data_IF_741776961802
#
_entry.id   IF_741776961802
#
_cell.length_a   1.000
_cell.length_b   1.000
_cell.length_c   1.000
_cell.angle_alpha   90.00
_cell.angle_beta   90.00
_cell.angle_gamma   90.00
#
_symmetry.space_group_name_H-M   'P 1'
#
loop_
_entity.id
_entity.type
_entity.pdbx_description
1 polymer ?
#
# COMPACT_ATOMS: atom_id res chain seq x y z
N UNK A 1 -28.55 11.19 -5.46
CA UNK A 1 -28.23 10.02 -5.95
C UNK A 1 -26.83 10.41 -6.17
N UNK A 2 -25.35 10.66 -5.50
CA UNK A 2 -24.54 11.60 -5.86
C UNK A 2 -23.67 10.65 -6.11
N UNK A 3 -22.73 11.88 -7.25
CA UNK A 3 -21.47 11.05 -8.15
C UNK A 3 -20.21 10.94 -7.46
N UNK A 4 -20.18 10.98 -6.09
CA UNK A 4 -19.37 10.89 -5.21
C UNK A 4 -19.16 8.94 -5.02
N UNK A 5 -19.66 8.83 -4.59
CA UNK A 5 -20.13 7.04 -4.55
C UNK A 5 -19.10 6.63 -5.47
N UNK A 6 -19.48 6.94 -7.02
CA UNK A 6 -18.85 6.50 -8.16
C UNK A 6 -17.38 7.15 -8.21
N UNK A 7 -17.01 7.76 -7.68
CA UNK A 7 -15.60 8.23 -7.96
C UNK A 7 -14.45 7.12 -7.10
N UNK A 8 -15.24 6.86 -5.80
CA UNK A 8 -14.59 5.91 -4.95
C UNK A 8 -14.68 4.36 -5.76
N UNK A 9 -16.09 4.34 -5.85
CA UNK A 9 -16.33 2.86 -6.52
C UNK A 9 -15.74 2.56 -8.02
N UNK A 10 -15.69 3.33 -8.77
CA UNK A 10 -14.96 3.61 -10.12
C UNK A 10 -13.55 2.80 -9.86
N UNK A 11 -13.13 3.25 -8.59
CA UNK A 11 -11.40 2.11 -8.55
C UNK A 11 -11.55 0.76 -8.05
N UNK A 12 -12.63 0.40 -7.69
CA UNK A 12 -12.97 -0.84 -7.31
C UNK A 12 -13.34 -2.01 -8.72
N UNK A 13 -14.40 -1.64 -9.40
CA UNK A 13 -14.46 -2.54 -10.75
C UNK A 13 -13.76 -2.73 -11.84
N UNK A 14 -12.87 -1.26 -11.79
CA UNK A 14 -11.69 -1.73 -13.11
C UNK A 14 -10.30 -2.45 -13.19
N UNK A 15 -9.87 -2.44 -11.41
CA UNK A 15 -8.59 -3.28 -11.35
C UNK A 15 -8.63 -4.87 -11.37
N UNK A 16 -9.80 -5.26 -11.05
CA UNK A 16 -10.38 -6.59 -11.15
C UNK A 16 -10.63 -6.61 -13.22
N UNK A 17 -11.42 -6.06 -13.45
CA UNK A 17 -11.78 -6.09 -14.69
C UNK A 17 -10.35 -6.79 -15.91
N UNK A 18 -9.36 -5.47 -15.66
CA UNK A 18 -8.22 -5.71 -16.70
C UNK A 18 -7.37 -6.97 -16.36
N UNK A 19 -7.11 -7.53 -14.97
CA UNK A 19 -6.92 -9.06 -14.66
C UNK A 19 -6.97 -10.05 -15.45
N UNK A 20 -8.55 -10.23 -15.77
CA UNK A 20 -9.07 -11.04 -16.49
C UNK A 20 -8.83 -11.17 -17.84
N UNK A 21 -8.76 -9.87 -18.68
CA UNK A 21 -7.99 -9.66 -19.59
C UNK A 21 -6.63 -10.20 -20.33
N UNK A 22 -6.42 -9.74 -19.19
CA UNK A 22 -4.90 -10.46 -19.31
C UNK A 22 -4.31 -11.52 -19.03
N UNK A 23 -5.14 -12.55 -18.43
CA UNK A 23 -5.03 -13.60 -18.22
C UNK A 23 -5.53 -14.65 -19.72
N UNK A 24 -6.43 -13.92 -20.39
CA UNK A 24 -6.99 -14.23 -21.47
C UNK A 24 -5.91 -14.39 -22.71
N UNK A 25 -5.43 -13.60 -22.30
CA UNK A 25 -4.52 -13.21 -23.62
C UNK A 25 -3.40 -13.72 -24.18
N UNK A 26 -3.02 -14.60 -23.53
CA UNK A 26 -1.84 -15.29 -23.37
C UNK A 26 -1.67 -16.31 -24.91
N UNK A 27 -1.14 -15.33 -25.84
CA UNK A 27 -0.27 -15.92 -26.75
C UNK A 27 1.03 -16.24 -26.57
N UNK A 28 1.59 -17.56 -27.29
CA UNK A 28 2.65 -18.50 -27.03
C UNK A 28 3.57 -17.45 -27.30
N UNK A 29 4.25 -17.47 -25.96
CA UNK A 29 5.88 -17.23 -25.52
C UNK A 29 7.03 -17.27 -26.57
N UNK A 30 7.54 -15.95 -26.73
CA UNK A 30 8.72 -16.42 -27.60
C UNK A 30 10.28 -15.91 -26.05
N UNK A 31 11.04 -16.83 -26.48
CA UNK A 31 12.27 -17.00 -25.34
C UNK A 31 13.46 -15.84 -25.91
N UNK A 32 13.75 -15.52 -24.66
CA UNK A 32 14.96 -14.67 -25.09
C UNK A 32 15.92 -15.88 -24.42
N UNK A 33 16.89 -16.49 -24.65
CA UNK A 33 18.04 -16.86 -23.56
C UNK A 33 19.16 -16.57 -23.08
N UNK A 34 20.08 -17.01 -22.47
CA UNK A 34 21.30 -16.18 -21.23
C UNK A 34 21.76 -15.17 -21.30
N UNK A 35 22.18 -14.72 -20.98
CA UNK A 35 23.79 -14.19 -20.63
C UNK A 35 24.06 -14.09 -19.16
N UNK A 36 25.08 -15.44 -18.99
CA UNK A 36 26.30 -16.10 -18.30
C UNK A 36 27.20 -15.38 -17.28
N UNK A 37 26.97 -15.21 -15.95
CA UNK A 37 28.29 -15.13 -15.30
C UNK A 37 29.68 -14.64 -15.57
N UNK A 38 29.58 -13.53 -14.13
CA UNK A 38 30.97 -13.81 -13.68
C UNK A 38 30.87 -13.52 -11.95
N UNK A 39 31.06 -14.26 -11.30
CA UNK A 39 31.38 -14.20 -9.76
C UNK A 39 32.74 -13.74 -9.47
N UNK A 40 32.85 -12.94 -8.18
CA UNK A 40 33.79 -14.08 -7.00
C UNK A 40 34.02 -12.34 -6.27
N UNK A 41 33.17 -13.36 -4.85
CA UNK A 41 33.11 -13.77 -3.96
C UNK A 41 33.91 -12.21 -2.75
N UNK A 42 32.51 -11.93 -1.59
CA UNK A 42 32.86 -11.73 -0.02
C UNK A 42 32.47 -12.65 0.67
N UNK A 43 32.85 -13.47 1.57
CA UNK A 43 32.74 -14.34 2.63
C UNK A 43 31.38 -14.20 3.81
N UNK A 44 31.01 -15.72 4.02
CA UNK A 44 29.82 -16.18 4.64
C UNK A 44 29.41 -15.65 6.01
N UNK A 45 28.63 -14.79 6.53
CA UNK A 45 28.42 -14.43 8.00
C UNK A 45 27.58 -15.22 8.36
N UNK A 46 28.38 -16.03 9.21
CA UNK A 46 27.34 -17.30 9.96
C UNK A 46 26.43 -17.34 10.81
N UNK A 47 25.57 -18.49 10.73
CA UNK A 47 24.43 -18.50 11.42
C UNK A 47 24.73 -18.76 12.96
N UNK A 48 24.43 -17.77 13.85
CA UNK A 48 24.21 -18.21 14.88
C UNK A 48 22.64 -17.95 15.59
N UNK A 49 22.60 -19.52 16.21
CA UNK A 49 21.10 -19.65 17.43
C UNK A 49 21.12 -18.69 18.17
N UNK A 50 19.75 -18.23 18.33
CA UNK A 50 18.91 -18.08 19.81
C UNK A 50 17.55 -18.35 18.86
N UNK A 51 17.80 -19.29 19.36
CA UNK A 51 15.87 -19.99 20.01
C UNK A 51 15.86 -19.20 21.02
N UNK A 52 14.18 -19.26 20.79
CA UNK A 52 13.39 -18.83 21.63
C UNK A 52 13.34 -17.76 22.85
N UNK A 53 12.09 -16.88 22.73
CA UNK A 53 11.79 -16.05 23.80
C UNK A 53 11.09 -14.74 23.37
N UNK A 54 10.11 -14.93 22.05
CA UNK A 54 9.06 -13.89 22.25
C UNK A 54 7.99 -14.82 22.42
N UNK A 55 7.54 -14.82 23.67
CA UNK A 55 6.11 -14.26 24.36
C UNK A 55 5.62 -13.14 23.95
N UNK A 56 4.28 -13.97 23.47
CA UNK A 56 3.10 -12.30 22.52
C UNK A 56 3.20 -11.40 24.80
N UNK A 57 3.72 -10.69 24.60
CA UNK A 57 3.90 -9.35 25.74
C UNK A 57 2.10 -8.60 24.99
N UNK A 58 1.39 -8.78 25.85
CA UNK A 58 0.25 -8.08 25.62
C UNK A 58 0.91 -7.04 25.42
N UNK A 59 0.05 -5.99 24.89
CA UNK A 59 0.48 -4.65 24.90
C UNK A 59 -0.21 -3.79 26.38
N UNK A 60 1.21 -3.48 27.22
CA UNK A 60 0.71 -2.92 28.69
C UNK A 60 -0.13 -1.60 27.81
N UNK A 61 -1.20 -1.70 28.75
CA UNK A 61 -2.36 -0.87 28.87
C UNK A 61 -1.29 0.60 29.37
N UNK A 62 -1.21 1.63 28.21
CA UNK A 62 -0.21 2.38 28.37
C UNK A 62 -1.49 3.33 28.52
N UNK A 63 -1.09 4.27 29.66
CA UNK A 63 -2.13 5.79 29.67
C UNK A 63 -2.85 5.99 29.04
N UNK A 64 -4.26 6.78 28.85
CA UNK A 64 -4.91 7.11 28.11
C UNK A 64 -4.38 8.29 27.57
N UNK A 65 -3.02 8.17 26.94
CA UNK A 65 -2.77 9.32 26.40
C UNK A 65 -3.63 9.94 24.87
N UNK A 66 -3.83 11.16 24.84
CA UNK A 66 -5.03 11.21 23.15
C UNK A 66 -4.15 11.16 22.52
N UNK A 67 -4.90 9.66 21.46
CA UNK A 67 -4.59 9.22 20.15
C UNK A 67 -4.65 10.33 18.90
N UNK A 68 -3.67 10.88 18.97
CA UNK A 68 -3.85 12.23 17.63
C UNK A 68 -4.40 11.15 16.43
N UNK A 69 -3.63 10.42 16.03
CA UNK A 69 -3.77 9.94 15.18
C UNK A 69 -5.39 8.90 14.58
N UNK A 70 -5.82 8.25 16.00
CA UNK A 70 -7.38 7.74 16.77
C UNK A 70 -7.83 8.81 16.33
N UNK A 71 -8.03 9.98 16.84
CA UNK A 71 -8.68 11.43 16.87
C UNK A 71 -8.84 11.70 15.10
N UNK A 72 -8.08 11.62 14.63
CA UNK A 72 -7.83 12.00 12.98
C UNK A 72 -8.96 11.21 11.99
N UNK A 73 -8.78 9.93 12.41
CA UNK A 73 -8.78 8.95 11.40
C UNK A 73 -10.59 9.07 11.77
N UNK A 74 -11.16 8.86 13.38
CA UNK A 74 -12.35 8.97 13.32
C UNK A 74 -13.17 10.04 12.96
N UNK A 75 -12.62 11.48 13.09
CA UNK A 75 -12.79 12.99 12.29
C UNK A 75 -13.45 12.41 11.15
N UNK A 76 -12.19 11.97 10.55
CA UNK A 76 -12.19 11.50 8.41
C UNK A 76 -13.42 10.94 8.30
N UNK A 77 -13.28 9.46 9.26
CA UNK A 77 -14.60 8.46 9.05
C UNK A 77 -16.37 8.58 9.38
N UNK A 78 -16.21 10.01 10.32
CA UNK A 78 -17.09 10.64 10.57
C UNK A 78 -17.41 11.55 9.34
N UNK A 79 -16.64 12.01 8.94
CA UNK A 79 -17.02 13.01 7.88
C UNK A 79 -17.39 12.53 6.70
N UNK A 80 -16.79 11.21 6.50
CA UNK A 80 -16.93 10.66 4.78
C UNK A 80 -18.65 9.88 5.31
N UNK A 81 -19.38 9.56 6.49
CA UNK A 81 -20.80 8.72 6.45
C UNK A 81 -21.53 10.46 6.46
N UNK A 82 -21.21 11.38 7.13
CA UNK A 82 -22.05 12.70 6.60
C UNK A 82 -22.17 13.02 5.53
N UNK A 83 -21.47 12.65 4.42
CA UNK A 83 -21.37 13.45 3.36
C UNK A 83 -21.40 14.72 3.25
N UNK A 84 -20.58 15.32 3.73
CA UNK A 84 -20.61 16.92 4.37
C UNK A 84 -19.43 17.87 3.53
N UNK A 85 -18.67 17.23 2.89
CA UNK A 85 -17.61 18.11 2.57
C UNK A 85 -16.99 18.20 1.48
N UNK A 86 -16.83 19.70 0.98
CA UNK A 86 -16.25 19.89 -0.17
C UNK A 86 -14.66 19.13 0.34
N UNK A 87 -14.20 18.05 -0.15
CA UNK A 87 -12.93 18.04 -0.29
C UNK A 87 -11.77 18.13 -0.83
N UNK A 88 -11.85 19.05 -1.56
CA UNK A 88 -10.94 19.89 -2.20
C UNK A 88 -10.41 20.81 -1.34
N UNK A 89 -11.26 21.53 -0.33
CA UNK A 89 -11.18 22.41 0.82
C UNK A 89 -10.78 21.58 1.96
N UNK A 90 -10.86 20.34 2.05
CA UNK A 90 -10.50 19.67 3.41
C UNK A 90 -9.34 18.81 3.46
N UNK A 91 -9.14 18.59 1.83
CA UNK A 91 -7.72 18.13 1.83
C UNK A 91 -6.64 18.65 2.58
N UNK A 92 -6.58 20.14 2.29
CA UNK A 92 -5.36 21.00 2.95
C UNK A 92 -4.74 20.88 4.24
N UNK A 93 -6.32 20.84 5.14
CA UNK A 93 -6.35 20.61 6.34
C UNK A 93 -6.03 19.27 6.94
N UNK A 94 -6.48 18.66 6.32
CA UNK A 94 -6.25 17.04 6.90
C UNK A 94 -4.73 16.58 6.61
N UNK A 95 -3.81 17.11 5.38
CA UNK A 95 -3.16 17.14 4.95
C UNK A 95 -1.89 17.65 6.34
N UNK A 96 -2.01 18.59 6.58
CA UNK A 96 -1.63 19.47 7.42
C UNK A 96 -1.35 19.42 8.95
N UNK A 97 -2.67 18.73 8.98
CA UNK A 97 -2.55 17.71 10.35
C UNK A 97 -1.91 15.86 10.41
N UNK A 98 -2.32 15.44 9.05
CA UNK A 98 -0.79 14.54 8.87
C UNK A 98 0.00 14.47 8.87
N UNK A 99 0.92 15.47 8.52
CA UNK A 99 1.63 15.78 8.54
C UNK A 99 2.13 16.06 9.98
N UNK A 100 1.66 16.09 10.92
CA UNK A 100 2.02 16.35 12.59
C UNK A 100 2.00 15.07 12.97
N UNK A 101 1.81 13.99 12.44
CA UNK A 101 1.84 12.66 12.78
C UNK A 101 3.40 12.47 13.31
N UNK A 102 3.91 12.09 14.06
CA UNK A 102 4.53 11.23 14.65
C UNK A 102 5.19 9.50 13.88
N UNK A 103 6.43 9.27 13.88
CA UNK A 103 6.58 8.15 13.54
C UNK A 103 5.76 6.79 14.52
N UNK A 104 5.64 6.97 15.58
CA UNK A 104 4.78 5.96 16.12
C UNK A 104 3.15 6.13 15.60
N UNK A 105 2.18 7.22 15.82
CA UNK A 105 1.28 7.21 14.90
C UNK A 105 1.31 6.58 13.28
N UNK A 106 2.69 7.15 13.02
CA UNK A 106 2.18 6.55 11.01
C UNK A 106 2.15 4.75 11.61
N UNK A 107 2.93 4.33 12.34
CA UNK A 107 3.06 2.66 12.66
C UNK A 107 1.67 2.01 12.81
N UNK A 108 1.21 3.39 14.02
CA UNK A 108 -0.02 2.51 14.71
C UNK A 108 -1.14 2.51 13.63
N UNK A 109 -1.09 3.42 12.83
CA UNK A 109 -2.22 3.56 11.52
C UNK A 109 -1.86 2.72 10.49
N UNK A 110 -0.67 2.41 10.33
CA UNK A 110 -0.37 1.11 9.36
C UNK A 110 -0.49 -0.27 10.01
N UNK A 111 -0.31 -0.59 11.75
CA UNK A 111 -1.06 -1.86 12.04
C UNK A 111 -2.51 -1.79 11.60
N UNK A 112 -3.89 -0.91 11.55
CA UNK A 112 -4.38 -0.71 11.66
C UNK A 112 -5.17 -1.30 10.11
N UNK A 113 -4.18 -0.29 9.61
CA UNK A 113 -4.44 -0.97 7.97
C UNK A 113 -4.51 -2.32 7.68
N UNK A 114 -3.89 -3.09 8.40
CA UNK A 114 -3.58 -4.60 8.00
C UNK A 114 -4.35 -5.39 8.78
N UNK A 115 -4.74 -4.78 9.66
CA UNK A 115 -6.08 -5.84 10.85
C UNK A 115 -7.50 -6.04 9.83
N UNK A 116 -7.26 -6.89 9.55
CA UNK A 116 -8.77 -7.62 8.98
C UNK A 116 -9.96 -7.88 9.71
N UNK A 117 -10.04 -7.53 11.03
CA UNK A 117 -11.23 -7.14 11.96
C UNK A 117 -11.61 -5.87 11.91
N UNK A 118 -11.00 -4.71 11.24
CA UNK A 118 -11.41 -3.34 11.21
C UNK A 118 -12.32 -3.25 9.62
N UNK A 119 -13.05 -2.31 9.82
CA UNK A 119 -13.59 -1.98 8.46
C UNK A 119 -12.92 -1.77 7.36
N UNK A 120 -13.43 -1.98 6.02
CA UNK A 120 -12.68 -2.03 4.96
C UNK A 120 -12.31 -0.27 4.83
N UNK A 121 -13.27 0.42 4.69
CA UNK A 121 -13.25 1.78 4.63
C UNK A 121 -12.71 2.53 5.75
N UNK A 122 -12.38 2.51 6.71
CA UNK A 122 -11.70 2.48 8.26
C UNK A 122 -10.11 2.42 7.75
N UNK A 123 -9.71 1.12 7.25
CA UNK A 123 -8.54 0.69 7.01
C UNK A 123 -8.06 1.40 5.62
N UNK A 124 -8.66 1.65 4.51
CA UNK A 124 -8.54 2.21 3.30
C UNK A 124 -8.58 3.75 3.41
N UNK A 125 -9.29 4.76 4.71
CA UNK A 125 -8.84 5.90 5.60
C UNK A 125 -7.34 5.87 6.08
N UNK A 126 -6.96 4.84 6.55
CA UNK A 126 -5.90 4.71 7.18
C UNK A 126 -4.57 4.72 6.17
N UNK A 127 -4.69 4.17 5.34
CA UNK A 127 -3.67 4.02 4.07
C UNK A 127 -3.76 5.46 3.22
N UNK A 128 -4.72 6.20 3.46
CA UNK A 128 -4.98 7.36 2.93
C UNK A 128 -4.22 8.56 3.93
N UNK A 129 -4.65 8.87 4.86
CA UNK A 129 -3.80 9.54 5.78
C UNK A 129 -2.48 9.01 5.96
N UNK A 130 -2.27 8.13 6.23
CA UNK A 130 -0.59 7.81 5.60
C UNK A 130 0.47 8.17 4.95
N UNK A 131 -0.66 8.35 3.72
CA UNK A 131 -0.33 8.67 2.07
C UNK A 131 -0.21 10.50 2.25
N UNK A 132 -0.75 10.82 2.70
CA UNK A 132 -0.66 12.51 2.76
C UNK A 132 0.54 12.98 3.90
N UNK A 133 0.90 12.55 4.92
CA UNK A 133 2.22 12.28 5.23
C UNK A 133 3.26 12.40 4.94
N UNK A 134 3.61 12.43 3.97
CA UNK A 134 4.64 12.53 3.48
C UNK A 134 5.90 11.72 3.55
N UNK A 135 7.00 12.10 2.97
CA UNK A 135 8.05 11.11 3.07
C UNK A 135 8.40 9.86 4.63
N UNK A 136 8.19 10.95 5.44
CA UNK A 136 8.35 10.21 6.89
C UNK A 136 7.18 8.85 7.21
N UNK A 137 6.29 8.72 5.67
CA UNK A 137 5.05 7.86 5.55
C UNK A 137 6.09 6.49 5.31
N UNK A 138 7.19 6.61 4.66
CA UNK A 138 8.18 5.22 3.81
C UNK A 138 7.65 4.08 4.82
N UNK A 139 8.26 4.14 5.66
CA UNK A 139 8.02 3.03 6.59
C UNK A 139 6.81 2.30 6.74
N UNK A 140 6.05 3.55 7.53
CA UNK A 140 4.54 2.86 7.10
C UNK A 140 3.80 2.13 6.17
N UNK A 141 3.75 2.76 5.10
CA UNK A 141 3.63 2.19 3.95
C UNK A 141 4.57 1.06 3.35
N UNK A 142 5.12 1.25 3.45
CA UNK A 142 6.41 -0.26 3.16
C UNK A 142 5.96 -1.67 4.00
N UNK A 143 5.51 -1.09 5.57
CA UNK A 143 4.65 -2.66 6.45
C UNK A 143 3.52 -3.06 5.74
N UNK A 144 3.05 -2.17 4.85
CA UNK A 144 1.40 -2.13 4.66
C UNK A 144 1.89 -2.93 3.20
N UNK A 145 2.65 -2.37 2.70
CA UNK A 145 3.08 -3.38 1.27
C UNK A 145 3.53 -4.62 1.20
N UNK A 146 4.50 -4.99 2.17
CA UNK A 146 5.23 -6.16 2.63
C UNK A 146 4.26 -7.05 3.63
N UNK A 147 3.60 -6.70 4.34
CA UNK A 147 3.12 -7.97 4.82
C UNK A 147 1.85 -8.79 4.04
N UNK A 148 1.68 -10.48 4.58
CA UNK A 148 0.78 -10.99 4.12
C UNK A 148 -0.22 -11.02 4.04
N UNK A 149 -1.18 -11.71 2.81
CA UNK A 149 -2.81 -11.91 2.85
C UNK A 149 -2.81 -13.15 3.67
N UNK A 150 -3.42 -12.68 4.61
CA UNK A 150 -4.05 -13.58 6.02
C UNK A 150 -5.73 -13.30 5.55
N UNK A 151 -5.95 -14.47 4.79
CA UNK A 151 -7.70 -14.74 4.63
C UNK A 151 -7.96 -15.34 6.14
N UNK A 152 -8.80 -14.87 6.79
CA UNK A 152 -9.74 -15.66 7.60
C UNK A 152 -11.28 -15.77 7.49
N UNK A 153 -11.66 -17.54 7.67
CA UNK A 153 -13.28 -17.65 7.29
C UNK A 153 -13.84 -16.61 8.37
N UNK A 154 -13.40 -16.37 9.18
CA UNK A 154 -14.34 -15.26 10.13
C UNK A 154 -14.75 -13.80 9.99
N UNK A 155 -14.04 -13.30 8.91
CA UNK A 155 -14.30 -11.98 7.94
C UNK A 155 -15.95 -11.98 7.49
N UNK A 156 -16.39 -13.30 7.30
CA UNK A 156 -17.49 -13.12 6.59
C UNK A 156 -17.82 -12.90 4.95
N UNK A 157 -16.82 -12.78 4.44
CA UNK A 157 -16.51 -12.20 3.15
C UNK A 157 -16.02 -13.65 2.05
N UNK A 158 -16.55 -13.84 1.07
CA UNK A 158 -15.57 -14.53 0.24
C UNK A 158 -14.13 -13.95 -0.06
N UNK A 159 -13.11 -15.81 -0.26
CA UNK A 159 -11.75 -15.50 -0.63
C UNK A 159 -11.26 -14.38 -1.30
N UNK A 160 -12.48 -14.47 -2.83
CA UNK A 160 -12.54 -13.58 -3.88
C UNK A 160 -12.39 -11.86 -3.39
N UNK A 161 -13.51 -11.76 -2.36
CA UNK A 161 -13.91 -10.51 -2.13
C UNK A 161 -12.48 -10.12 -1.28
N UNK A 162 -12.13 -10.62 -0.67
CA UNK A 162 -11.18 -10.21 0.47
C UNK A 162 -9.83 -10.28 -0.35
N UNK A 163 -9.17 -11.13 -1.08
CA UNK A 163 -8.40 -11.11 -2.28
C UNK A 163 -8.34 -9.56 -2.78
N UNK A 164 -9.50 -9.20 -3.28
CA UNK A 164 -9.65 -8.27 -3.76
C UNK A 164 -9.72 -6.46 -3.40
N UNK A 165 -10.32 -6.57 -2.07
CA UNK A 165 -9.93 -5.47 -0.81
C UNK A 165 -8.43 -5.35 -0.62
N UNK A 166 -8.07 -6.66 -0.41
CA UNK A 166 -6.83 -6.71 0.20
C UNK A 166 -5.90 -6.16 -0.85
N UNK A 167 -6.53 -6.35 -2.29
CA UNK A 167 -5.45 -5.98 -2.86
C UNK A 167 -5.34 -4.39 -3.74
N UNK A 168 -6.76 -3.41 -3.75
CA UNK A 168 -6.89 -2.81 -3.27
C UNK A 168 -6.06 -1.41 -2.07
N UNK A 169 -6.35 -2.13 -1.54
CA UNK A 169 -5.77 -1.38 0.17
C UNK A 169 -3.86 -1.59 -0.31
N UNK A 170 -3.33 -2.43 -0.64
CA UNK A 170 -1.81 -2.86 -1.25
C UNK A 170 -1.38 -1.46 -1.86
N UNK A 171 -2.04 -2.21 -3.15
CA UNK A 171 -2.15 -1.22 -4.41
C UNK A 171 -2.31 -0.29 -3.97
N UNK A 172 -3.19 0.67 -3.30
CA UNK A 172 -3.03 2.39 -3.27
C UNK A 172 -1.72 2.51 -1.88
N UNK A 173 -1.40 1.58 -0.99
CA UNK A 173 -0.38 1.87 -0.21
C UNK A 173 1.27 1.79 -0.94
N UNK A 174 1.27 1.12 -1.89
CA UNK A 174 2.71 0.78 -3.44
C UNK A 174 2.23 2.12 -4.36
N UNK A 175 1.09 2.51 -4.42
CA UNK A 175 1.19 4.08 -4.96
C UNK A 175 1.88 4.78 -4.21
N UNK A 176 1.04 5.40 -3.21
CA UNK A 176 1.99 6.25 -2.12
C UNK A 176 3.29 6.23 -2.20
N UNK A 177 3.80 5.14 -1.92
CA UNK A 177 4.94 4.62 -1.48
C UNK A 177 5.92 4.73 -3.14
N UNK A 178 5.35 4.89 -4.23
CA UNK A 178 5.98 5.12 -4.86
C UNK A 178 6.18 6.72 -5.69
N UNK A 179 5.38 7.29 -5.19
CA UNK A 179 5.28 8.71 -4.95
C UNK A 179 6.48 9.64 -4.35
N UNK A 180 6.52 8.70 -3.21
CA UNK A 180 7.47 9.14 -2.55
C UNK A 180 8.83 9.64 -3.22
N UNK A 181 9.20 8.42 -4.10
CA UNK A 181 10.75 8.72 -5.14
C UNK A 181 11.06 9.77 -6.39
N UNK A 182 9.52 11.10 -6.27
CA UNK A 182 10.48 12.21 -6.27
C UNK A 182 11.24 12.93 -6.00
N UNK A 183 10.68 12.49 -4.38
CA UNK A 183 11.49 13.15 -2.97
C UNK A 183 13.11 12.97 -3.03
N UNK A 184 12.40 11.14 -2.72
CA UNK A 184 14.06 10.64 -2.41
C UNK A 184 14.19 9.20 -3.24
N UNK A 185 14.56 8.79 -4.79
CA UNK A 185 14.19 7.87 -5.65
C UNK A 185 15.01 6.56 -5.27
N UNK A 186 16.13 7.06 -4.67
CA UNK A 186 17.50 6.00 -3.84
C UNK A 186 16.55 5.39 -3.01
N UNK A 187 16.24 5.65 -2.19
CA UNK A 187 15.46 5.13 -0.87
C UNK A 187 14.27 3.99 -1.68
N UNK A 188 13.46 4.73 -2.47
CA UNK A 188 12.34 4.23 -3.03
C UNK A 188 12.87 3.14 -4.03
N UNK A 189 13.49 3.09 -4.79
CA UNK A 189 14.60 2.06 -5.29
C UNK A 189 14.77 1.05 -4.36
N UNK A 190 15.24 1.00 -3.67
CA UNK A 190 15.77 -0.15 -2.32
C UNK A 190 15.25 -0.82 -1.93
N UNK A 191 13.51 -0.08 -1.68
CA UNK A 191 12.34 -0.47 -0.79
C UNK A 191 11.19 -1.12 -1.71
N UNK A 192 11.62 -0.85 -3.15
CA UNK A 192 10.61 -1.54 -4.46
C UNK A 192 11.18 -2.96 -4.94
N UNK A 193 12.99 -2.61 -4.74
CA UNK A 193 13.10 -4.33 -4.95
C UNK A 193 13.41 -4.89 -3.69
N UNK A 194 12.60 -4.80 -2.44
CA UNK A 194 12.59 -5.63 -1.19
C UNK A 194 11.19 -6.22 -1.79
N UNK A 195 10.05 -4.90 -2.15
CA UNK A 195 8.83 -5.29 -2.38
C UNK A 195 8.50 -6.55 -3.72
N UNK A 196 9.65 -6.16 -4.49
CA UNK A 196 9.35 -7.36 -5.77
C UNK A 196 9.75 -9.10 -5.48
N UNK A 197 10.36 -9.14 -3.93
CA UNK A 197 10.55 -10.42 -3.42
C UNK A 197 9.39 -10.96 -2.45
N UNK A 198 8.52 -9.50 -2.43
CA UNK A 198 7.77 -10.02 -1.04
C UNK A 198 6.58 -11.69 -1.26
N UNK A 199 6.26 -12.04 -0.08
CA UNK A 199 5.41 -13.10 -0.42
C UNK A 199 4.34 -12.65 -0.65
N UNK A 200 3.40 -11.73 -0.48
CA UNK A 200 2.34 -11.22 0.28
C UNK A 200 0.99 -10.64 -1.06
N UNK A 201 1.52 -10.72 -2.66
CA UNK A 201 1.19 -11.16 -3.63
C UNK A 201 1.62 -10.92 -4.67
N UNK A 202 1.72 -11.91 -5.66
CA UNK A 202 2.13 -11.76 -7.11
C UNK A 202 1.68 -10.41 -8.32
N UNK A 203 0.46 -10.15 -7.80
CA UNK A 203 0.25 -8.54 -8.53
C UNK A 203 0.88 -7.72 -8.03
N UNK A 204 1.25 -7.47 -6.14
CA UNK A 204 1.92 -6.68 -5.97
C UNK A 204 3.54 -6.32 -6.51
N UNK A 205 3.86 -7.67 -6.55
CA UNK A 205 5.46 -7.66 -7.10
C UNK A 205 5.16 -7.33 -8.39
N UNK A 206 4.67 -7.44 -9.89
CA UNK A 206 4.22 -6.93 -11.04
C UNK A 206 4.10 -5.63 -10.65
N UNK A 207 3.62 -4.91 -10.02
CA UNK A 207 2.94 -3.58 -9.76
C UNK A 207 4.08 -2.70 -9.62
N UNK A 208 5.20 -3.60 -8.41
CA UNK A 208 5.98 -3.01 -7.73
C UNK A 208 7.74 -3.35 -9.01
N UNK A 209 7.14 -3.72 -9.79
CA UNK A 209 9.04 -4.20 -10.70
C UNK A 209 8.57 -2.83 -12.19
N UNK A 210 7.19 -2.54 -12.30
CA UNK A 210 6.99 -1.22 -12.94
C UNK A 210 7.83 -0.16 -12.62
N UNK A 211 7.68 0.36 -11.56
CA UNK A 211 8.31 1.26 -10.44
C UNK A 211 9.84 1.01 -11.21
N UNK A 212 10.26 -0.24 -10.24
CA UNK A 212 12.01 -0.43 -10.44
C UNK A 212 12.03 0.02 -11.75
N UNK A 213 11.32 -0.80 -13.30
CA UNK A 213 12.06 -0.30 -14.49
C UNK A 213 11.58 1.21 -14.74
N UNK A 214 10.71 1.73 -14.10
CA UNK A 214 10.84 3.17 -14.23
C UNK A 214 12.12 4.01 -13.81
N UNK A 215 13.14 3.62 -12.43
CA UNK A 215 14.09 4.49 -11.85
C UNK A 215 15.00 3.60 -13.10
N UNK A 216 15.20 2.56 -13.46
CA UNK A 216 16.24 1.87 -14.79
C UNK A 216 16.19 2.68 -15.81
N UNK A 217 14.99 4.05 -16.03
CA UNK A 217 15.35 4.42 -17.38
C UNK A 217 14.55 5.98 -17.06
N UNK A 218 15.22 6.32 -15.78
CA UNK A 218 15.17 7.86 -15.13
C UNK A 218 13.82 8.43 -15.08
N UNK A 219 12.78 7.44 -15.02
CA UNK A 219 11.39 7.51 -14.38
C UNK A 219 11.07 7.71 -12.95
N UNK A 220 11.72 8.26 -12.27
CA UNK A 220 10.63 7.75 -10.53
C UNK A 220 9.18 7.74 -10.79
N UNK A 221 8.59 7.33 -9.87
CA UNK A 221 7.21 7.61 -9.97
C UNK A 221 6.19 6.84 -11.05
N UNK A 222 6.72 6.11 -11.73
CA UNK A 222 6.16 5.27 -12.87
C UNK A 222 4.96 4.69 -12.57
N UNK A 223 4.75 4.03 -11.64
CA UNK A 223 3.90 3.10 -11.37
C UNK A 223 2.75 4.42 -11.15
N UNK A 224 3.04 5.15 -10.50
CA UNK A 224 1.66 5.83 -10.03
C UNK A 224 1.50 7.11 -10.80
N UNK A 225 2.58 7.40 -11.98
CA UNK A 225 1.87 7.42 -13.44
C UNK A 225 0.88 6.99 -14.21
N UNK A 226 1.33 5.56 -14.56
CA UNK A 226 0.92 4.98 -15.08
C UNK A 226 -0.47 4.78 -14.69
N UNK A 227 -0.98 4.71 -12.98
CA UNK A 227 -1.87 3.96 -12.48
C UNK A 227 -3.14 5.32 -12.83
N UNK A 228 -2.51 6.79 -12.66
CA UNK A 228 -3.58 7.60 -12.54
C UNK A 228 -3.54 7.78 -14.25
N UNK A 229 -2.87 7.92 -15.15
CA UNK A 229 -3.61 7.96 -16.52
C UNK A 229 -4.46 6.69 -16.74
N UNK A 230 -4.34 5.65 -16.08
CA UNK A 230 -5.63 4.27 -16.39
C UNK A 230 -6.64 4.59 -16.00
N UNK A 231 -7.09 5.65 -14.98
CA UNK A 231 -7.99 5.86 -14.34
C UNK A 231 -8.42 7.33 -15.01
N UNK A 232 -7.21 8.31 -15.66
CA UNK A 232 -7.91 9.66 -16.36
C UNK A 232 -8.60 9.12 -17.73
N UNK A 233 -8.12 7.99 -18.54
CA UNK A 233 -8.70 7.29 -19.98
C UNK A 233 -9.71 6.86 -20.15
N UNK A 234 -10.63 6.43 -18.85
CA UNK A 234 -11.75 5.81 -18.37
C UNK A 234 -12.83 6.32 -17.97
N UNK A 235 -12.34 7.82 -17.91
CA UNK A 235 -13.79 9.11 -17.45
C UNK A 235 -14.01 9.69 -18.70
N UNK A 236 -13.42 9.33 -19.77
CA UNK A 236 -13.87 9.91 -21.19
C UNK A 236 -14.68 8.70 -21.65
#
# INVERSE_FOLDING_TARGET
>A
MSHEAKVYMIVIAIVAGTVYAAEKMKGPAVAAAPVAQLATTVAPFSQTKTSSLLKAKSPAKKAAGFDVAQVLLDQEMDSLNHGKVDWKQREATVRAQAEKLSYNDLMNLAAKSVDTSLNVNERLMTVYLISLSGIKAHNALFEIVKTPYVYSKTSGLTKVTFENQELNLRLRALQALDQLALVNPQQIQKTMKIVTKSTASMQIKNYAQISVKGFAHGQPAKLSQWLNQTIASRGE
#
